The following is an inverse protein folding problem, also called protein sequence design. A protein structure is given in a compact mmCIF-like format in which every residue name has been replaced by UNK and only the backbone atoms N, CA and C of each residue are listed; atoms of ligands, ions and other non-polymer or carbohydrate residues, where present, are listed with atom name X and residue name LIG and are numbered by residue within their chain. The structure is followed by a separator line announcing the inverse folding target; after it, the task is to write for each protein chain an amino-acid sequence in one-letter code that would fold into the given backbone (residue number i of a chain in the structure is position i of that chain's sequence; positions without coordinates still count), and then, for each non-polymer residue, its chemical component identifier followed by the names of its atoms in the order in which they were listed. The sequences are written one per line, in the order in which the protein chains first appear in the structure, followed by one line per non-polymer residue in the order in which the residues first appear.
data_IF_230290057052
#
_entry.id   IF_230290057052
#
_cell.length_a   1.000
_cell.length_b   1.000
_cell.length_c   1.000
_cell.angle_alpha   90.00
_cell.angle_beta   90.00
_cell.angle_gamma   90.00
#
_symmetry.space_group_name_H-M   'P 1'
#
loop_
_entity.id
_entity.type
_entity.pdbx_description
1 polymer ?
#
# COMPACT_ATOMS: atom_id res chain seq x y z
N UNK A 1 -5.59 8.89 17.22
CA UNK A 1 -7.55 9.04 17.23
C UNK A 1 -7.81 8.66 15.33
N UNK A 2 -7.51 9.62 14.53
CA UNK A 2 -7.83 9.54 13.25
C UNK A 2 -7.52 8.37 11.94
N UNK A 3 -6.54 7.46 12.78
CA UNK A 3 -6.28 6.00 12.11
C UNK A 3 -7.67 5.03 12.40
N UNK A 4 -7.93 5.18 13.90
CA UNK A 4 -9.02 4.40 14.50
C UNK A 4 -10.32 4.69 13.83
N UNK A 5 -10.54 6.13 13.55
CA UNK A 5 -12.01 6.43 13.14
C UNK A 5 -12.13 6.35 11.90
N UNK A 6 -10.61 6.25 10.57
CA UNK A 6 -10.84 5.71 9.61
C UNK A 6 -11.16 4.44 9.14
N UNK A 7 -10.05 3.19 9.98
CA UNK A 7 -10.60 1.94 10.26
C UNK A 7 -11.73 1.63 10.03
N UNK A 8 -12.55 2.31 11.52
CA UNK A 8 -13.85 1.94 12.14
C UNK A 8 -14.99 2.41 10.72
N UNK A 9 -14.59 3.77 10.25
CA UNK A 9 -15.84 4.30 9.25
C UNK A 9 -15.73 3.33 7.50
N UNK A 10 -14.67 3.33 7.53
CA UNK A 10 -14.61 2.40 6.16
C UNK A 10 -14.69 0.78 6.49
N UNK A 11 -14.69 -0.12 7.62
CA UNK A 11 -14.81 -1.09 7.48
C UNK A 11 -14.01 -1.77 7.13
N UNK A 12 -12.58 -1.08 7.36
CA UNK A 12 -11.24 -2.39 6.68
C UNK A 12 -11.09 -3.42 7.06
N UNK A 13 -10.88 -4.42 6.20
CA UNK A 13 -9.92 -5.83 6.03
C UNK A 13 -8.70 -5.80 6.62
N UNK A 14 -8.39 -5.20 5.66
CA UNK A 14 -6.72 -5.23 5.90
C UNK A 14 -6.28 -3.52 6.03
N UNK A 15 -5.30 -3.35 6.33
CA UNK A 15 -4.49 -1.48 6.35
C UNK A 15 -3.16 -1.84 6.36
N UNK A 16 -3.00 -1.48 5.28
CA UNK A 16 -1.11 -1.41 4.78
C UNK A 16 -1.10 0.14 5.27
N UNK A 17 0.09 0.60 5.59
CA UNK A 17 0.25 1.94 6.89
C UNK A 17 2.05 2.19 6.21
N UNK A 18 2.63 3.07 5.57
CA UNK A 18 3.57 3.59 5.51
C UNK A 18 4.03 4.68 6.36
N UNK A 19 5.50 5.03 6.54
CA UNK A 19 5.84 6.21 7.62
C UNK A 19 5.00 6.20 8.95
N UNK A 20 5.00 4.91 9.63
CA UNK A 20 4.88 4.70 10.62
C UNK A 20 5.23 5.19 11.80
N UNK A 21 6.37 5.62 11.62
CA UNK A 21 7.08 6.54 13.07
C UNK A 21 7.81 5.87 14.11
N UNK A 22 7.52 4.25 13.80
CA UNK A 22 7.68 3.80 15.12
C UNK A 22 8.90 2.82 15.35
N UNK A 23 9.49 2.92 16.42
CA UNK A 23 10.69 2.19 16.76
C UNK A 23 10.92 1.68 17.52
N UNK A 24 12.18 0.79 17.63
CA UNK A 24 12.39 -0.43 18.34
C UNK A 24 11.11 -1.28 18.20
N UNK A 25 10.49 -2.15 19.95
CA UNK A 25 9.25 -3.31 19.96
C UNK A 25 7.65 -2.38 19.61
N UNK A 26 8.09 -1.11 19.52
CA UNK A 26 6.50 0.16 19.37
C UNK A 26 5.58 -0.96 18.12
N UNK A 27 4.11 -1.12 18.73
CA UNK A 27 3.03 -1.44 17.91
C UNK A 27 1.98 -0.42 17.70
N UNK A 28 1.65 -0.82 17.13
CA UNK A 28 0.03 -0.04 16.62
C UNK A 28 -1.38 -0.50 17.04
N UNK A 29 -1.82 -0.35 18.84
CA UNK A 29 -3.23 -1.38 18.63
C UNK A 29 -4.14 -0.44 18.32
N UNK A 30 -4.66 -1.00 17.63
CA UNK A 30 -6.78 -1.13 17.24
C UNK A 30 -7.47 -2.18 17.51
N UNK A 31 -8.45 -1.88 18.56
CA UNK A 31 -9.57 -2.74 18.91
C UNK A 31 -10.13 -3.89 17.81
N UNK A 32 -9.93 -4.90 17.80
CA UNK A 32 -10.40 -5.65 16.50
C UNK A 32 -9.49 -5.99 15.52
N UNK A 33 -8.25 -5.65 15.70
CA UNK A 33 -7.12 -5.87 14.86
C UNK A 33 -5.80 -6.00 15.10
N UNK A 34 -5.34 -7.14 14.36
CA UNK A 34 -3.30 -7.31 14.59
C UNK A 34 -2.94 -6.21 14.10
N UNK A 35 -1.33 -6.28 14.55
CA UNK A 35 -0.37 -5.38 14.16
C UNK A 35 0.48 -6.55 13.31
N UNK A 36 1.52 -5.95 12.28
CA UNK A 36 2.21 -6.71 11.47
C UNK A 36 2.75 -5.86 11.50
N UNK A 37 4.50 -5.09 11.85
CA UNK A 37 5.41 -3.86 11.35
C UNK A 37 6.54 -4.19 11.48
N UNK A 38 7.38 -3.58 10.27
CA UNK A 38 8.99 -3.97 9.98
C UNK A 38 9.08 -1.93 10.65
N UNK A 39 9.67 -2.06 12.22
CA UNK A 39 10.21 -0.58 12.36
C UNK A 39 11.43 -0.50 11.83
N UNK A 40 12.10 0.60 11.93
CA UNK A 40 13.33 1.19 11.47
C UNK A 40 14.34 0.29 11.95
N UNK A 41 15.42 0.06 11.94
CA UNK A 41 16.62 -0.58 12.79
C UNK A 41 17.57 0.38 13.41
N UNK A 42 18.00 1.47 12.22
CA UNK A 42 18.88 2.67 12.13
C UNK A 42 18.58 3.71 12.56
N UNK A 43 18.19 4.09 13.33
CA UNK A 43 17.64 5.49 13.84
C UNK A 43 19.33 6.12 14.59
N UNK A 44 19.39 7.87 13.84
CA UNK A 44 20.53 8.66 14.18
C UNK A 44 20.05 8.82 15.67
N UNK A 45 21.07 9.07 16.40
CA UNK A 45 21.02 8.96 17.97
C UNK A 45 20.77 10.28 18.31
N UNK A 46 20.89 11.65 16.86
CA UNK A 46 20.13 12.81 17.53
C UNK A 46 18.80 12.56 16.97
N UNK A 47 18.05 11.59 16.37
CA UNK A 47 16.78 11.85 16.00
C UNK A 47 16.16 12.23 16.76
N UNK A 48 14.99 12.93 17.27
CA UNK A 48 14.12 12.97 17.79
C UNK A 48 12.70 12.30 17.95
N UNK A 49 12.50 11.77 16.56
CA UNK A 49 11.62 11.15 16.40
C UNK A 49 12.04 9.72 15.41
N UNK A 50 11.05 8.48 15.28
CA UNK A 50 11.33 7.34 14.75
C UNK A 50 11.34 8.06 12.78
N UNK A 51 11.89 7.52 12.14
CA UNK A 51 11.26 8.15 10.73
C UNK A 51 11.14 6.72 9.73
N UNK A 52 10.02 6.52 8.48
CA UNK A 52 10.08 5.71 8.00
C UNK A 52 9.35 4.25 8.72
N UNK A 53 9.51 3.07 8.27
CA UNK A 53 8.36 1.98 8.56
C UNK A 53 7.50 1.50 8.31
N UNK A 54 7.29 0.38 8.25
CA UNK A 54 5.89 -0.13 7.71
C UNK A 54 5.28 -0.94 8.25
N UNK A 55 4.10 -1.06 8.48
CA UNK A 55 3.06 -1.98 8.20
C UNK A 55 1.93 -2.22 8.28
N UNK A 56 1.12 -3.54 8.71
CA UNK A 56 -0.52 -3.71 8.40
C UNK A 56 -0.83 -3.87 9.74
N UNK A 57 -2.19 -3.58 9.85
CA UNK A 57 -3.47 -4.08 10.64
C UNK A 57 -4.57 -4.93 9.87
N UNK A 58 -4.79 -5.76 10.34
CA UNK A 58 -4.94 -7.21 10.13
C UNK A 58 -6.83 -7.30 10.71
N UNK A 59 -7.81 -7.39 10.07
CA UNK A 59 -8.87 -7.48 11.26
C UNK A 59 -9.47 -8.76 12.09
N UNK A 60 -9.36 -8.97 12.86
CA UNK A 60 -9.56 -10.25 13.94
C UNK A 60 -10.33 -11.27 13.52
N UNK A 61 -11.17 -11.21 12.46
CA UNK A 61 -12.35 -11.72 11.74
C UNK A 61 -11.53 -12.61 10.63
N UNK A 62 -10.25 -11.40 9.58
CA UNK A 62 -9.76 -12.59 8.88
C UNK A 62 -8.40 -13.27 9.30
N UNK A 63 -8.32 -12.94 10.65
CA UNK A 63 -7.24 -13.59 11.18
C UNK A 63 -7.78 -15.03 11.76
N UNK A 64 -9.02 -15.11 11.97
CA UNK A 64 -9.66 -16.24 12.44
C UNK A 64 -10.05 -17.00 11.48
N UNK A 65 -10.17 -16.78 10.09
CA UNK A 65 -9.83 -17.76 9.03
C UNK A 65 -8.86 -17.70 7.99
N UNK A 66 -7.91 -16.96 8.27
CA UNK A 66 -6.71 -16.98 7.76
C UNK A 66 -5.19 -17.02 8.67
N UNK A 67 -4.49 -18.45 8.35
CA UNK A 67 -3.36 -18.31 8.85
C UNK A 67 -2.11 -16.47 8.66
N UNK A 68 -2.10 -15.59 9.15
CA UNK A 68 -1.31 -14.65 8.71
C UNK A 68 0.31 -14.47 9.76
N UNK A 69 1.04 -14.73 8.33
CA UNK A 69 2.43 -14.54 8.60
C UNK A 69 3.49 -13.63 8.49
N UNK A 70 4.43 -13.39 8.91
CA UNK A 70 5.70 -12.51 8.08
C UNK A 70 6.33 -13.45 7.41
N UNK A 71 6.10 -12.98 5.86
CA UNK A 71 6.57 -13.86 4.75
C UNK A 71 7.86 -13.59 4.51
N UNK A 72 8.65 -12.04 4.78
CA UNK A 72 9.40 -11.56 4.33
C UNK A 72 9.46 -10.15 5.01
N UNK A 73 10.49 -9.70 5.78
CA UNK A 73 10.88 -8.48 6.48
C UNK A 73 12.61 -8.02 6.41
N UNK A 74 13.08 -8.27 5.49
CA UNK A 74 14.44 -8.74 5.62
C UNK A 74 15.22 -7.43 4.98
N UNK A 75 14.36 -6.60 4.13
CA UNK A 75 14.93 -5.05 3.61
C UNK A 75 13.82 -4.16 4.11
N UNK A 76 14.73 -3.31 4.18
CA UNK A 76 13.71 -2.09 5.08
C UNK A 76 12.98 -1.09 4.60
N UNK A 77 11.60 -0.68 4.93
CA UNK A 77 10.53 -0.25 3.56
C UNK A 77 9.90 -1.52 3.26
N UNK A 78 10.37 -2.49 3.08
CA UNK A 78 9.40 -3.68 2.37
C UNK A 78 8.99 -5.01 3.33
N UNK A 79 7.37 -5.18 3.70
CA UNK A 79 7.15 -6.11 4.64
C UNK A 79 6.13 -6.99 3.34
N UNK A 80 6.46 -8.06 3.56
CA UNK A 80 5.54 -8.98 2.95
C UNK A 80 4.56 -9.66 4.14
N UNK A 81 3.63 -10.24 3.91
CA UNK A 81 2.28 -10.41 5.02
C UNK A 81 2.09 -12.03 4.10
N UNK A 82 2.04 -12.85 4.59
CA UNK A 82 0.82 -14.39 4.07
C UNK A 82 0.01 -14.70 4.83
N UNK A 83 -1.23 -14.28 3.97
CA UNK A 83 -2.10 -15.25 4.55
C UNK A 83 -2.82 -16.60 3.95
N UNK A 84 -3.40 -17.33 4.58
CA UNK A 84 -3.18 -19.04 4.34
C UNK A 84 -4.66 -19.41 4.40
N UNK A 85 -5.38 -19.84 3.66
CA UNK A 85 -6.39 -20.01 4.49
C UNK A 85 -6.54 -21.53 5.77
N UNK A 86 -7.26 -21.40 6.70
CA UNK A 86 -7.16 -22.56 7.28
C UNK A 86 -7.85 -23.80 6.77
N UNK A 87 -9.10 -23.71 6.08
CA UNK A 87 -9.29 -24.48 5.53
C UNK A 87 -9.44 -25.00 4.03
N UNK A 88 -8.49 -24.52 3.38
CA UNK A 88 -7.91 -24.57 1.86
C UNK A 88 -6.39 -23.88 1.65
N UNK A 89 -5.60 -24.98 1.86
CA UNK A 89 -4.48 -24.36 2.10
C UNK A 89 -3.90 -24.39 0.42
N UNK A 90 -4.23 -24.00 -0.92
CA UNK A 90 -3.91 -23.56 -1.90
C UNK A 90 -4.60 -22.07 -2.13
N UNK A 91 -5.56 -21.15 -0.98
CA UNK A 91 -6.03 -20.28 -1.28
C UNK A 91 -4.94 -19.79 -0.65
N UNK A 92 -3.85 -18.65 -0.82
CA UNK A 92 -2.52 -17.92 -0.12
C UNK A 92 -3.18 -16.60 -1.25
N UNK A 93 -2.80 -15.91 0.09
CA UNK A 93 -2.78 -14.16 -0.71
C UNK A 93 -1.44 -13.55 -0.20
N UNK A 94 -0.74 -13.40 -0.74
CA UNK A 94 0.58 -12.13 -0.03
C UNK A 94 -0.13 -10.51 -0.13
N UNK A 95 0.87 -9.95 0.71
CA UNK A 95 0.12 -8.30 1.05
C UNK A 95 1.73 -7.96 0.95
N UNK A 96 2.23 -6.67 -0.13
CA UNK A 96 3.25 -5.73 0.54
C UNK A 96 2.78 -5.05 0.57
N UNK A 97 3.48 -4.14 1.92
CA UNK A 97 3.81 -2.47 2.48
C UNK A 97 4.78 -2.19 1.77
N UNK A 98 4.79 -0.84 0.84
CA UNK A 98 6.31 -0.52 0.27
C UNK A 98 6.66 1.09 1.12
N UNK A 99 7.22 1.35 1.66
CA UNK A 99 7.80 2.64 1.65
C UNK A 99 9.46 2.79 0.71
N UNK A 100 9.69 3.33 0.30
CA UNK A 100 10.59 3.82 -0.55
C UNK A 100 11.32 5.65 -0.04
N UNK A 101 11.86 5.73 0.69
CA UNK A 101 12.11 6.92 0.84
C UNK A 101 11.91 8.09 -0.41
N UNK A 102 11.72 9.61 0.18
CA UNK A 102 11.80 10.55 -0.94
C UNK A 102 13.51 10.95 -1.57
N UNK A 103 13.63 10.58 -2.69
CA UNK A 103 14.68 10.89 -3.41
C UNK A 103 15.96 12.05 -3.01
N UNK A 104 15.38 12.68 -2.41
CA UNK A 104 16.37 14.79 -1.95
C UNK A 104 16.64 13.95 -0.37
N UNK A 105 15.96 13.53 0.15
CA UNK A 105 16.10 12.85 1.52
C UNK A 105 17.16 12.75 2.45
N UNK A 106 17.78 13.07 3.29
CA UNK A 106 18.58 12.73 3.79
C UNK A 106 18.57 10.74 4.34
N UNK A 107 17.69 10.51 3.79
CA UNK A 107 17.65 8.86 3.90
C UNK A 107 17.26 8.46 2.80
N UNK A 108 17.93 8.89 1.42
CA UNK A 108 17.44 8.64 0.47
C UNK A 108 18.63 7.51 0.09
N UNK A 109 17.56 6.29 -0.72
CA UNK A 109 18.83 4.71 -0.87
C UNK A 109 18.98 4.74 -2.16
N UNK A 110 19.86 3.81 -2.48
CA UNK A 110 20.51 3.49 -3.81
C UNK A 110 18.54 3.05 -4.61
N UNK A 111 18.01 3.85 -5.45
CA UNK A 111 16.80 3.72 -6.10
C UNK A 111 16.77 1.96 -6.91
N UNK A 112 17.99 1.58 -7.52
CA UNK A 112 17.98 0.53 -8.20
C UNK A 112 18.18 -0.44 -7.03
N UNK A 113 19.13 -0.51 -6.82
CA UNK A 113 19.05 -1.33 -5.50
C UNK A 113 17.41 -1.72 -4.65
N UNK A 114 17.15 -1.07 -4.43
CA UNK A 114 16.12 -1.20 -3.57
C UNK A 114 14.96 -1.89 -4.50
N UNK A 115 14.72 -1.50 -5.99
CA UNK A 115 13.97 -2.26 -7.00
C UNK A 115 14.35 -3.67 -7.28
N UNK A 116 15.41 -4.04 -7.09
CA UNK A 116 16.32 -5.24 -7.86
C UNK A 116 15.77 -5.70 -6.46
N UNK A 117 16.21 -5.81 -5.37
CA UNK A 117 15.68 -6.28 -3.91
C UNK A 117 14.00 -6.21 -3.81
N UNK A 118 13.50 -5.86 -4.19
CA UNK A 118 11.76 -5.82 -4.70
C UNK A 118 11.43 -6.75 -5.62
N UNK A 119 12.16 -6.70 -6.95
CA UNK A 119 12.02 -7.68 -7.87
C UNK A 119 12.49 -9.18 -8.11
N UNK A 120 13.28 -9.34 -6.46
CA UNK A 120 14.33 -10.50 -5.91
C UNK A 120 13.04 -11.57 -5.08
N UNK A 121 12.42 -10.49 -4.38
CA UNK A 121 11.48 -10.75 -3.54
C UNK A 121 9.50 -11.42 -4.30
N UNK A 122 9.62 -10.26 -5.43
CA UNK A 122 8.16 -10.84 -6.10
C UNK A 122 8.12 -11.92 -6.50
N UNK A 123 9.95 -12.37 -7.08
CA UNK A 123 9.91 -13.86 -8.06
C UNK A 123 9.95 -14.84 -6.44
N UNK A 124 10.28 -14.21 -5.55
CA UNK A 124 10.90 -15.34 -4.46
C UNK A 124 9.19 -15.32 -3.57
N UNK A 125 9.04 -14.41 -3.22
CA UNK A 125 7.89 -14.89 -1.86
C UNK A 125 7.04 -15.21 -2.02
N UNK A 126 5.95 -15.01 -3.25
CA UNK A 126 4.53 -14.99 -3.49
C UNK A 126 4.69 -16.65 -4.13
N UNK A 127 5.66 -16.94 -4.90
CA UNK A 127 5.66 -18.34 -5.51
C UNK A 127 4.57 -18.56 -6.20
N UNK A 128 3.76 -17.67 -7.15
CA UNK A 128 2.81 -17.66 -8.33
C UNK A 128 1.69 -17.44 -7.37
N UNK A 129 1.44 -17.22 -6.34
CA UNK A 129 0.35 -17.54 -5.35
C UNK A 129 0.12 -15.54 -5.60
N UNK A 130 -1.30 -15.20 -5.69
CA UNK A 130 -1.85 -14.04 -5.58
C UNK A 130 -0.95 -12.99 -4.43
N UNK A 131 -1.06 -12.08 -5.26
CA UNK A 131 -0.09 -10.80 -4.45
C UNK A 131 -1.17 -9.71 -4.70
N UNK A 132 -0.29 -8.42 -3.94
CA UNK A 132 -0.53 -6.95 -4.66
C UNK A 132 0.79 -6.56 -3.60
N UNK A 133 1.31 -5.02 -4.11
CA UNK A 133 1.72 -4.59 -2.95
C UNK A 133 1.60 -3.06 -3.19
N UNK A 134 1.38 -2.33 -1.73
CA UNK A 134 0.89 -1.03 -2.25
C UNK A 134 1.98 -0.39 -0.93
N UNK A 135 1.81 1.22 -1.27
CA UNK A 135 2.88 1.81 -0.45
C UNK A 135 3.20 3.43 -0.70
N UNK A 136 3.92 4.11 0.09
CA UNK A 136 4.41 5.20 -0.32
C UNK A 136 5.57 5.05 -1.27
N UNK A 137 5.70 4.97 -2.56
CA UNK A 137 6.81 4.60 -3.58
C UNK A 137 7.58 6.23 -3.83
N UNK A 138 7.06 7.13 -3.30
CA UNK A 138 7.84 8.42 -4.42
C UNK A 138 8.22 8.81 -4.89
N UNK A 139 7.74 7.81 -5.96
CA UNK A 139 7.91 7.82 -7.59
C UNK A 139 6.73 8.15 -7.95
N UNK A 140 6.98 9.49 -8.78
CA UNK A 140 6.17 10.32 -9.63
C UNK A 140 6.13 9.82 -10.70
N UNK A 141 5.21 9.05 -11.75
CA UNK A 141 5.29 8.02 -12.81
C UNK A 141 4.96 9.04 -14.53
N UNK A 142 4.08 10.22 -14.10
CA UNK A 142 3.39 10.85 -15.03
C UNK A 142 2.60 9.75 -15.55
N UNK A 143 2.48 10.03 -16.74
CA UNK A 143 1.87 9.34 -17.89
C UNK A 143 2.86 8.02 -18.69
N UNK A 144 3.93 7.93 -18.01
CA UNK A 144 4.81 6.68 -18.16
C UNK A 144 4.30 4.95 -18.25
N UNK A 145 4.41 4.73 -19.36
CA UNK A 145 3.89 3.08 -19.60
C UNK A 145 4.50 2.68 -18.17
N UNK A 146 3.63 1.59 -17.81
CA UNK A 146 4.01 0.39 -16.83
C UNK A 146 3.54 -0.83 -17.65
N UNK A 147 3.60 -1.28 -18.89
CA UNK A 147 3.83 -2.39 -19.68
C UNK A 147 4.25 -1.92 -21.25
N UNK A 148 4.35 -2.91 -21.38
CA UNK A 148 4.83 -3.28 -23.08
C UNK A 148 3.48 -2.75 -23.53
N UNK A 149 3.96 -1.66 -24.52
CA UNK A 149 2.62 -1.35 -25.99
C UNK A 149 2.71 -2.29 -26.82
N UNK A 150 1.32 -3.05 -26.71
CA UNK A 150 1.66 -3.39 -28.03
C UNK A 150 1.44 -5.22 -27.64
N UNK A 151 1.85 -5.21 -26.38
CA UNK A 151 2.54 -7.14 -26.21
C UNK A 151 1.34 -6.82 -24.81
N UNK A 152 1.31 -6.19 -23.62
CA UNK A 152 0.33 -6.49 -22.99
C UNK A 152 -0.98 -5.77 -23.03
N UNK A 153 -1.75 -6.50 -23.42
CA UNK A 153 -3.31 -6.39 -22.63
C UNK A 153 -4.22 -5.43 -21.88
N UNK A 154 -3.72 -3.99 -21.33
CA UNK A 154 -4.05 -3.63 -20.28
C UNK A 154 -4.83 -2.50 -20.61
N UNK A 155 -5.71 -2.23 -20.12
CA UNK A 155 -6.96 -1.07 -19.88
C UNK A 155 -5.71 -0.03 -19.43
N UNK A 156 -5.63 1.12 -20.37
CA UNK A 156 -5.53 2.61 -19.85
C UNK A 156 -5.89 2.62 -18.51
N UNK A 157 -4.81 3.68 -18.15
CA UNK A 157 -4.26 4.26 -16.73
C UNK A 157 -4.93 5.47 -16.82
N UNK A 158 -5.74 6.18 -16.37
CA UNK A 158 -6.49 7.55 -16.18
C UNK A 158 -5.42 8.23 -14.93
N UNK A 159 -5.17 8.98 -15.34
CA UNK A 159 -3.44 9.79 -15.32
C UNK A 159 -4.10 10.85 -14.91
N UNK A 160 -3.70 11.43 -13.59
CA UNK A 160 -4.18 13.02 -12.86
C UNK A 160 -3.43 13.97 -12.43
N UNK A 161 -1.68 12.97 -12.38
CA UNK A 161 -0.30 13.81 -12.02
C UNK A 161 0.57 13.20 -13.36
N UNK A 162 0.83 14.82 -13.92
CA UNK A 162 1.61 14.44 -15.28
C UNK A 162 2.90 14.91 -15.11
N UNK A 163 3.29 14.91 -14.09
CA UNK A 163 4.75 15.18 -13.36
C UNK A 163 5.35 14.14 -13.12
N UNK A 164 7.06 13.88 -13.41
CA UNK A 164 7.61 12.66 -13.14
C UNK A 164 8.62 13.48 -12.10
N UNK A 165 9.74 12.45 -11.70
CA UNK A 165 10.99 11.99 -11.08
C UNK A 165 12.07 11.20 -11.46
N UNK A 166 12.92 11.30 -10.76
CA UNK A 166 13.95 10.38 -11.09
C UNK A 166 13.47 8.92 -10.69
N UNK A 167 12.66 8.88 -9.22
CA UNK A 167 12.31 7.40 -9.12
C UNK A 167 11.16 6.94 -9.85
N UNK A 168 10.17 7.46 -10.67
CA UNK A 168 9.25 7.14 -11.23
C UNK A 168 9.60 6.93 -12.56
N UNK A 169 10.88 6.63 -13.19
CA UNK A 169 11.17 6.13 -14.31
C UNK A 169 11.49 5.12 -13.77
N UNK A 170 12.34 4.84 -13.00
CA UNK A 170 12.95 3.47 -12.34
C UNK A 170 11.40 2.55 -12.34
N UNK A 171 10.74 3.13 -11.30
CA UNK A 171 9.57 2.40 -10.66
C UNK A 171 8.99 1.88 -11.71
N UNK A 172 8.65 2.41 -12.96
CA UNK A 172 7.64 1.88 -14.43
C UNK A 172 8.35 0.81 -15.06
N UNK A 173 9.73 0.92 -14.91
CA UNK A 173 10.62 0.01 -15.53
C UNK A 173 10.71 -1.46 -14.89
N UNK A 174 10.99 -1.28 -13.38
CA UNK A 174 10.65 -2.56 -12.50
C UNK A 174 9.35 -2.91 -12.62
N UNK A 175 7.76 -2.01 -12.95
CA UNK A 175 6.74 -2.71 -13.16
C UNK A 175 6.92 -3.72 -14.34
N UNK A 176 7.28 -3.34 -15.25
CA UNK A 176 7.31 -4.04 -16.57
C UNK A 176 7.99 -5.16 -16.46
N UNK A 177 9.64 -4.67 -15.96
CA UNK A 177 10.16 -6.23 -15.42
C UNK A 177 9.62 -7.06 -14.64
N UNK A 178 8.22 -6.90 -13.44
CA UNK A 178 8.03 -7.87 -12.78
C UNK A 178 6.55 -8.27 -13.79
N UNK A 179 6.32 -7.46 -14.57
CA UNK A 179 4.76 -8.22 -15.24
C UNK A 179 3.38 -7.19 -14.32
N UNK A 180 3.86 -6.45 -13.55
CA UNK A 180 2.98 -5.80 -12.61
C UNK A 180 2.55 -4.37 -12.93
N UNK A 181 1.48 -3.97 -12.96
CA UNK A 181 0.54 -2.85 -13.08
C UNK A 181 0.64 -1.74 -12.23
N UNK A 182 -0.03 -0.65 -12.09
CA UNK A 182 -0.75 0.92 -11.21
C UNK A 182 -1.89 0.23 -11.42
N UNK A 183 -2.51 0.15 -10.50
CA UNK A 183 -3.93 -0.25 -10.07
C UNK A 183 -4.81 1.12 -10.09
N UNK A 184 -4.09 2.53 -9.61
CA UNK A 184 -4.81 3.49 -9.79
C UNK A 184 -4.92 4.16 -10.79
N UNK A 185 -6.37 4.30 -11.17
CA UNK A 185 -6.78 5.04 -12.80
C UNK A 185 -7.04 3.88 -13.05
N UNK A 186 -6.88 2.51 -12.65
CA UNK A 186 -7.96 1.18 -13.64
C UNK A 186 -8.69 0.96 -12.54
N UNK A 187 -9.64 -0.24 -13.15
CA UNK A 187 -10.75 -0.37 -12.34
C UNK A 187 -11.28 0.42 -11.09
N UNK A 188 -11.19 2.01 -11.24
CA UNK A 188 -11.57 3.10 -10.33
C UNK A 188 -12.75 3.68 -10.10
N UNK A 189 -13.05 3.57 -9.35
CA UNK A 189 -14.22 4.65 -9.13
C UNK A 189 -14.14 6.05 -9.39
N UNK A 190 -12.94 6.46 -7.99
CA UNK A 190 -12.37 7.99 -8.60
C UNK A 190 -10.49 7.68 -8.18
N UNK A 191 -10.40 8.41 -9.18
CA UNK A 191 -8.56 8.56 -8.73
C UNK A 191 -8.53 10.05 -8.68
N UNK A 192 -7.19 10.18 -8.10
CA UNK A 192 -6.95 11.90 -7.33
C UNK A 192 -5.46 11.71 -6.57
N UNK A 193 -4.94 12.81 -6.40
CA UNK A 193 -3.99 13.14 -6.00
C UNK A 193 -3.80 12.25 -4.69
N UNK A 194 -2.72 12.09 -4.64
CA UNK A 194 -2.11 10.88 -2.56
C UNK A 194 -1.37 11.77 -2.12
N UNK A 195 -0.91 12.30 -2.86
CA UNK A 195 -0.78 13.23 -1.36
C UNK A 195 -0.82 15.12 -1.95
N UNK A 196 -1.37 15.79 -0.57
CA UNK A 196 -2.00 16.88 -0.88
C UNK A 196 -1.42 17.92 0.49
N UNK A 197 -0.80 18.83 0.20
CA UNK A 197 -0.05 19.86 1.41
C UNK A 197 -0.26 21.23 0.89
N UNK A 198 0.35 21.77 1.81
CA UNK A 198 0.43 23.09 1.40
C UNK A 198 1.90 23.65 0.02
N UNK A 199 2.54 22.66 0.03
CA UNK A 199 3.73 22.94 -1.18
C UNK A 199 3.19 21.99 -2.57
N UNK A 200 1.94 21.59 -2.80
CA UNK A 200 1.29 20.86 -3.61
C UNK A 200 1.04 19.70 -3.44
N UNK A 201 0.23 19.35 -4.94
CA UNK A 201 -0.46 17.80 -5.16
C UNK A 201 0.78 17.09 -5.88
N UNK A 202 0.80 15.26 -5.79
CA UNK A 202 1.16 14.44 -6.26
C UNK A 202 0.36 13.31 -6.16
N UNK A 203 0.91 12.05 -7.09
CA UNK A 203 0.40 10.59 -6.82
C UNK A 203 2.12 10.27 -6.93
N UNK A 204 2.14 9.32 -5.47
CA UNK A 204 3.48 9.12 -4.83
C UNK A 204 2.74 7.84 -4.23
N UNK A 205 1.56 7.41 -3.83
CA UNK A 205 1.16 6.15 -3.22
C UNK A 205 0.62 5.74 -4.47
N UNK A 206 0.72 3.74 -4.70
CA UNK A 206 0.37 3.03 -5.62
C UNK A 206 -0.05 1.77 -5.00
N UNK A 207 -0.98 0.97 -5.87
CA UNK A 207 -1.55 -0.21 -5.70
C UNK A 207 -1.20 -0.43 -6.86
N UNK A 208 -0.10 -1.79 -6.79
CA UNK A 208 0.94 -2.19 -7.99
C UNK A 208 -0.11 -3.81 -7.81
N UNK A 209 -0.46 -4.20 -9.01
CA UNK A 209 -0.88 -5.65 -9.10
C UNK A 209 -0.35 -6.47 -10.03
N UNK A 210 -0.22 -7.60 -10.18
CA UNK A 210 -0.05 -8.37 -11.57
C UNK A 210 -1.03 -7.87 -12.50
N UNK A 211 -0.63 -8.50 -14.22
CA UNK A 211 -1.23 -8.05 -14.93
C UNK A 211 -2.03 -9.34 -15.35
N UNK A 212 -2.13 -10.01 -15.04
CA UNK A 212 -2.98 -11.68 -14.66
C UNK A 212 -3.92 -11.15 -13.75
N UNK A 213 -3.72 -10.88 -12.53
CA UNK A 213 -4.90 -10.59 -11.20
C UNK A 213 -5.63 -9.54 -11.64
N UNK A 214 -5.49 -8.66 -12.52
CA UNK A 214 -5.99 -7.03 -12.18
C UNK A 214 -7.33 -7.19 -12.32
N UNK A 215 -8.05 -7.89 -12.92
CA UNK A 215 -9.24 -8.32 -12.85
C UNK A 215 -10.21 -8.88 -11.54
N UNK A 216 -9.60 -9.14 -10.63
CA UNK A 216 -10.06 -9.70 -9.51
C UNK A 216 -9.66 -8.41 -8.64
N UNK A 217 -9.57 -7.34 -9.31
CA UNK A 217 -9.54 -5.83 -7.87
C UNK A 217 -10.26 -4.87 -8.47
N UNK A 218 -11.42 -4.62 -7.78
CA UNK A 218 -12.49 -3.59 -8.23
C UNK A 218 -12.39 -2.53 -6.89
N UNK A 219 -13.25 -1.58 -7.78
CA UNK A 219 -13.24 -0.12 -7.08
C UNK A 219 -12.45 0.67 -6.42
N UNK A 220 -11.03 0.69 -6.89
CA UNK A 220 -10.08 1.12 -6.65
C UNK A 220 -11.28 2.56 -6.80
N UNK A 221 -10.27 3.49 -5.27
CA UNK A 221 -10.55 4.89 -4.99
C UNK A 221 -9.56 5.11 -4.34
N UNK A 222 -9.22 7.08 -4.34
CA UNK A 222 -8.93 7.62 -3.78
C UNK A 222 -9.66 8.47 -3.08
N UNK A 223 -9.63 8.81 -1.79
CA UNK A 223 -10.61 9.50 -0.83
C UNK A 223 -8.83 10.40 0.16
N UNK A 224 -9.55 11.83 -0.45
CA UNK A 224 -8.17 12.87 0.53
C UNK A 224 -8.23 12.86 1.91
N UNK A 225 -7.59 12.89 2.46
CA UNK A 225 -7.94 13.33 3.90
C UNK A 225 -8.77 14.57 4.76
N UNK A 226 -8.63 15.65 3.89
CA UNK A 226 -10.12 16.14 3.88
C UNK A 226 -11.59 16.12 3.92
N UNK A 227 -11.27 14.95 2.88
CA UNK A 227 -13.25 14.80 2.63
C UNK A 227 -13.34 13.17 3.83
N UNK A 228 -12.27 12.64 4.10
CA UNK A 228 -12.28 11.90 5.29
C UNK A 228 -12.52 12.73 6.67
N UNK A 229 -11.81 13.57 6.55
CA UNK A 229 -12.24 14.28 8.14
C UNK A 229 -13.91 14.96 7.93
N UNK A 230 -13.85 15.33 6.97
CA UNK A 230 -15.48 15.67 6.77
C UNK A 230 -16.23 14.87 6.97
N UNK A 231 -16.10 13.72 6.45
CA UNK A 231 -17.35 12.49 6.15
C UNK A 231 -17.07 12.18 8.03
N UNK A 232 -15.85 12.03 9.04
CA UNK A 232 -15.83 11.68 10.46
C UNK A 232 -16.52 12.92 11.13
N UNK A 233 -16.45 13.87 11.10
CA UNK A 233 -17.03 14.92 11.46
C UNK A 233 -18.09 15.13 11.35
N UNK A 234 -19.08 14.95 10.23
CA UNK A 234 -20.59 14.95 9.99
C UNK A 234 -20.98 14.29 11.13
N UNK A 235 -20.72 13.27 11.13
CA UNK A 235 -20.65 12.66 12.75
C UNK A 235 -20.09 13.02 14.78
N UNK A 236 -19.85 14.03 14.40
CA UNK A 236 -20.13 15.22 15.67
C UNK A 236 -18.64 14.34 16.70
N UNK A 237 -17.77 14.14 16.10
CA UNK A 237 -16.65 13.18 17.59
C UNK A 237 -15.14 13.56 16.37
N UNK A 238 -14.60 14.52 16.23
CA UNK A 238 -13.28 14.84 15.72
C UNK A 238 -12.73 16.22 16.17
N UNK A 239 -11.35 15.98 17.08
CA UNK A 239 -10.56 16.82 17.08
C UNK A 239 -9.88 17.75 16.47
N UNK A 240 -9.52 18.50 15.93
CA UNK A 240 -9.22 18.74 14.53
C UNK A 240 -7.66 19.77 15.35
N UNK A 241 -7.64 19.52 16.62
CA UNK A 241 -6.23 20.13 17.28
C UNK A 241 -5.32 19.26 16.75
N UNK A 242 -5.41 18.25 16.05
CA UNK A 242 -3.89 17.10 15.77
C UNK A 242 -3.94 17.46 14.29
N UNK A 243 -2.55 17.12 13.56
CA UNK A 243 -1.85 17.16 12.38
C UNK A 243 -2.89 16.65 11.43
N UNK A 244 -2.82 16.84 10.59
CA UNK A 244 -3.71 16.26 9.34
C UNK A 244 -2.90 15.94 8.33
N UNK A 245 -2.86 14.13 8.59
CA UNK A 245 -1.90 13.67 7.55
C UNK A 245 -1.76 14.26 5.82
N UNK A 246 -0.68 14.36 5.55
CA UNK A 246 -1.18 14.87 3.28
C UNK A 246 -1.27 14.06 3.02
N UNK A 247 -1.33 12.68 3.14
CA UNK A 247 -1.49 11.32 2.06
C UNK A 247 -2.77 10.85 1.57
N UNK A 248 -3.64 10.42 0.93
CA UNK A 248 -4.85 10.08 1.15
C UNK A 248 -5.04 8.78 0.76
N UNK A 249 -6.10 8.18 1.91
CA UNK A 249 -6.54 6.99 1.38
C UNK A 249 -6.58 6.43 0.17
N UNK A 250 -6.25 5.15 -0.43
CA UNK A 250 -6.32 4.53 -1.37
C UNK A 250 -6.94 3.20 -0.56
N UNK A 251 -8.07 3.07 -1.39
CA UNK A 251 -9.03 1.68 -1.17
C UNK A 251 -9.58 0.65 -2.20
N UNK A 252 -9.79 -0.39 -2.04
CA UNK A 252 -10.00 -1.54 -3.58
C UNK A 252 -10.59 -2.41 -2.49
N UNK A 253 -11.16 -3.65 -3.75
CA UNK A 253 -11.59 -4.50 -2.95
C UNK A 253 -11.34 -5.78 -3.57
N UNK A 254 -11.20 -6.95 -3.44
CA UNK A 254 -10.19 -8.12 -3.75
C UNK A 254 -11.47 -8.68 -4.04
N UNK A 255 -11.60 -9.58 -5.23
CA UNK A 255 -12.55 -10.91 -5.35
C UNK A 255 -11.79 -12.36 -4.79
N UNK A 256 -10.96 -12.77 -4.37
CA UNK A 256 -11.12 -13.79 -4.32
C UNK A 256 -11.57 -14.78 -4.37
N UNK A 257 -11.84 -16.07 -5.69
CA UNK A 257 -12.53 -17.45 -5.86
C UNK A 257 -11.83 -18.43 -5.36
N UNK A 258 -12.88 -18.50 -4.34
CA UNK A 258 -12.30 -20.06 -3.36
C UNK A 258 -12.91 -21.24 -3.85
N UNK A 259 -13.03 -22.49 -4.17
CA UNK A 259 -13.23 -23.66 -4.64
C UNK A 259 -14.65 -24.01 -4.03
N UNK A 260 -15.16 -22.94 -3.05
CA UNK A 260 -16.11 -23.65 -2.40
C UNK A 260 -17.23 -22.15 -1.64
N UNK A 261 -16.21 -20.88 -2.03
CA UNK A 261 -17.89 -19.61 -2.27
C UNK A 261 -16.95 -18.25 -2.42
N UNK A 262 -17.40 -17.62 -3.36
CA UNK A 262 -16.71 -16.15 -3.69
C UNK A 262 -16.70 -15.51 -2.49
N UNK A 263 -15.26 -15.06 -1.95
CA UNK A 263 -15.13 -13.94 -0.80
C UNK A 263 -14.76 -12.56 -1.25
N UNK A 264 -15.66 -11.71 -1.07
CA UNK A 264 -14.97 -10.35 -1.28
C UNK A 264 -13.74 -9.71 -0.01
N UNK A 265 -12.54 -9.59 -0.57
CA UNK A 265 -12.29 -8.70 0.80
C UNK A 265 -12.20 -7.31 0.84
N UNK A 266 -12.29 -6.23 0.71
CA UNK A 266 -12.39 -5.22 0.91
C UNK A 266 -11.01 -4.50 2.07
N UNK A 267 -9.83 -4.71 0.84
CA UNK A 267 -8.34 -4.14 1.23
C UNK A 267 -8.25 -2.38 0.95
N UNK A 268 -7.30 -2.15 1.87
CA UNK A 268 -6.95 -0.83 1.77
C UNK A 268 -5.29 0.01 2.67
N UNK A 269 -5.16 1.14 2.05
CA UNK A 269 -3.87 1.73 2.04
C UNK A 269 -4.01 3.28 2.92
N UNK A 270 -3.01 3.47 3.84
CA UNK A 270 -3.22 4.97 4.22
C UNK A 270 -1.91 5.01 4.65
N UNK A 271 -1.09 6.21 4.39
CA UNK A 271 0.25 6.70 5.13
C UNK A 271 0.01 7.57 6.20
#
# INVERSE_FOLDING_TARGET
MFLISCVKHYNLDILGLAETHLTGDKVINVEGYQWFGLNRKHIHVRAKSGSGGVGILIRNGICNEFDVTIADNDTEGILWIKLENKTCANNVLYVCVVYLPPENSTRAVNVHEFFDNLMTKVYTVPQGNAFYMCGDWNSRCSDFADSITGIDNLPDRHVVDFQCNSYGKVFCEFLTDVSCCILNGRNTILNDYTYVSTRGLSVVDYCVVPYEMLDIFNKFKVTRTSLIIEQICANGKFDLQKIIPDHSLLTWEITLKFSQSNKMLRLQKQS
#
